data_IF_337003547128
#
_entry.id   IF_337003547128
#
_cell.length_a   1.000
_cell.length_b   1.000
_cell.length_c   1.000
_cell.angle_alpha   90.00
_cell.angle_beta   90.00
_cell.angle_gamma   90.00
#
_symmetry.space_group_name_H-M   'P 1'
#
loop_
_entity.id
_entity.type
_entity.pdbx_description
1 polymer ?
#
# COMPACT_ATOMS: atom_id res chain seq x y z
N UNK A 1 -13.58 8.38 14.22
CA UNK A 1 -13.53 7.04 14.31
C UNK A 1 -12.25 7.45 14.12
N UNK A 2 -10.88 7.22 14.86
CA UNK A 2 -9.65 7.29 13.82
C UNK A 2 -9.08 6.14 13.01
N UNK A 3 -8.62 6.70 12.09
CA UNK A 3 -7.92 6.33 10.36
C UNK A 3 -7.37 4.78 11.01
N UNK A 4 -6.52 4.47 12.08
CA UNK A 4 -6.23 3.41 12.48
C UNK A 4 -6.47 2.49 13.14
N UNK A 5 -7.96 2.88 13.71
CA UNK A 5 -9.20 2.11 13.90
C UNK A 5 -9.69 1.19 12.57
N UNK A 6 -9.99 2.09 11.83
CA UNK A 6 -10.61 1.90 10.70
C UNK A 6 -9.71 0.42 10.40
N UNK A 7 -8.42 1.18 9.57
CA UNK A 7 -7.58 0.37 9.34
C UNK A 7 -7.64 -0.66 9.90
N UNK A 8 -7.52 -1.06 11.74
CA UNK A 8 -7.09 -2.64 12.21
C UNK A 8 -8.39 -3.61 12.18
N UNK A 9 -9.94 -2.35 11.85
CA UNK A 9 -10.70 -3.38 11.14
C UNK A 9 -11.25 -4.17 10.01
N UNK A 10 -10.08 -3.16 9.21
CA UNK A 10 -9.79 -3.49 7.96
C UNK A 10 -8.94 -4.88 7.76
N UNK A 11 -7.82 -5.20 8.54
CA UNK A 11 -7.42 -6.10 8.93
C UNK A 11 -7.72 -7.35 9.97
N UNK A 12 -9.01 -7.01 10.78
CA UNK A 12 -9.67 -8.28 11.19
C UNK A 12 -10.11 -9.01 10.46
N UNK A 13 -11.04 -8.03 9.47
CA UNK A 13 -11.62 -8.36 8.29
C UNK A 13 -10.83 -9.67 7.71
N UNK A 14 -9.81 -9.23 7.02
CA UNK A 14 -8.82 -9.31 6.20
C UNK A 14 -8.58 -10.85 6.70
N UNK A 15 -8.40 -10.75 7.74
CA UNK A 15 -7.43 -12.13 8.37
C UNK A 15 -8.39 -12.95 9.43
N UNK A 16 -9.49 -12.47 9.53
CA UNK A 16 -11.02 -13.24 10.54
C UNK A 16 -10.04 -13.40 12.02
N UNK A 17 -9.39 -12.15 12.25
CA UNK A 17 -9.22 -12.04 13.74
C UNK A 17 -10.53 -11.41 14.46
N UNK A 18 -10.93 -11.79 15.74
CA UNK A 18 -12.31 -11.48 16.21
C UNK A 18 -13.28 -11.05 15.34
N UNK A 19 -13.56 -11.67 14.29
CA UNK A 19 -14.55 -11.36 13.37
C UNK A 19 -14.66 -12.65 11.83
N UNK A 20 -15.77 -13.00 11.30
CA UNK A 20 -15.47 -13.94 10.53
C UNK A 20 -14.88 -12.52 9.65
N UNK A 21 -13.59 -13.81 8.11
CA UNK A 21 -13.07 -13.53 7.42
C UNK A 21 -14.47 -12.62 6.24
N UNK A 22 -13.87 -11.75 5.86
CA UNK A 22 -14.78 -10.93 4.79
C UNK A 22 -13.84 -10.07 4.22
N UNK A 23 -13.15 -10.27 2.93
CA UNK A 23 -12.76 -9.47 1.92
C UNK A 23 -13.12 -8.13 1.49
N UNK A 24 -14.32 -8.78 1.51
CA UNK A 24 -15.50 -6.73 0.92
C UNK A 24 -15.22 -5.76 1.81
N UNK A 25 -15.47 -6.12 3.25
CA UNK A 25 -15.27 -5.62 4.03
C UNK A 25 -14.26 -5.03 4.75
N UNK A 26 -12.92 -5.56 4.25
CA UNK A 26 -11.87 -5.76 4.35
C UNK A 26 -11.61 -4.56 3.69
N UNK A 27 -11.55 -4.40 2.23
CA UNK A 27 -11.56 -3.26 1.08
C UNK A 27 -12.11 -1.88 2.00
N UNK A 28 -13.42 -2.37 1.74
CA UNK A 28 -14.48 -1.05 2.47
C UNK A 28 -13.59 0.01 3.61
N UNK A 29 -12.88 -1.05 4.80
CA UNK A 29 -12.39 -0.15 5.81
C UNK A 29 -10.82 0.20 5.72
N UNK A 30 -10.19 -0.17 4.73
CA UNK A 30 -9.31 0.10 4.22
C UNK A 30 -9.59 1.60 3.42
N UNK A 31 -10.18 1.31 2.68
CA UNK A 31 -10.95 2.77 1.86
C UNK A 31 -11.33 3.78 2.82
N UNK A 32 -11.88 3.28 3.80
CA UNK A 32 -12.29 4.51 5.15
C UNK A 32 -11.01 4.95 5.31
N UNK A 33 -10.18 4.10 6.23
CA UNK A 33 -8.72 4.71 6.76
C UNK A 33 -8.26 5.57 5.65
N UNK A 34 -8.08 5.17 4.29
CA UNK A 34 -7.30 5.92 3.28
C UNK A 34 -7.79 7.36 2.83
N UNK A 35 -8.91 7.90 2.74
CA UNK A 35 -9.87 8.83 2.60
C UNK A 35 -9.69 9.44 3.99
N UNK A 36 -8.99 9.10 5.23
CA UNK A 36 -8.42 10.14 6.41
C UNK A 36 -6.41 9.91 5.83
N UNK A 37 -6.53 9.88 5.08
CA UNK A 37 -4.84 10.29 4.72
C UNK A 37 -4.15 9.29 5.39
N UNK A 38 -4.61 7.91 5.61
CA UNK A 38 -3.68 6.91 6.61
C UNK A 38 -2.86 6.45 5.55
N UNK A 39 -1.40 6.88 5.49
CA UNK A 39 -0.74 6.18 4.46
C UNK A 39 -0.51 4.60 4.34
N UNK A 40 -0.35 4.14 5.53
CA UNK A 40 -0.71 2.56 5.59
C UNK A 40 -2.13 1.73 5.11
N UNK A 41 -2.74 2.81 5.66
CA UNK A 41 -4.00 2.30 4.66
C UNK A 41 -4.08 2.49 3.24
N UNK A 42 -3.50 3.64 2.17
CA UNK A 42 -3.65 3.63 1.49
C UNK A 42 -2.96 2.77 0.42
N UNK A 43 -1.59 2.03 1.10
CA UNK A 43 -1.19 0.97 0.91
C UNK A 43 -1.10 -0.33 0.73
N UNK A 44 -2.04 -0.72 1.84
CA UNK A 44 -2.73 -1.75 2.24
C UNK A 44 -4.45 -1.92 0.82
N UNK A 45 -4.58 -0.33 0.10
CA UNK A 45 -5.78 -0.77 -0.60
C UNK A 45 -5.23 -0.97 -2.07
N UNK A 46 -3.53 -0.54 -2.01
CA UNK A 46 -2.90 -0.87 -3.57
C UNK A 46 -2.49 -2.00 -3.56
N UNK A 47 -2.54 -2.68 -1.90
CA UNK A 47 -1.89 -4.64 -1.58
C UNK A 47 -3.73 -5.02 -2.24
N UNK A 48 -4.46 -4.79 -1.96
CA UNK A 48 -5.98 -5.46 -2.47
C UNK A 48 -6.07 -4.75 -3.86
N UNK A 49 -5.55 -3.81 -4.96
CA UNK A 49 -6.11 -4.31 -6.31
C UNK A 49 -4.68 -5.30 -6.76
N UNK A 50 -4.01 -5.73 -6.37
CA UNK A 50 -3.04 -6.51 -6.62
C UNK A 50 -3.40 -8.10 -6.47
N UNK A 51 -3.82 -8.04 -5.60
CA UNK A 51 -4.26 -9.26 -4.73
C UNK A 51 -5.41 -9.89 -5.49
N UNK A 52 -6.75 -8.64 -5.51
CA UNK A 52 -7.65 -8.87 -5.76
C UNK A 52 -8.42 -8.83 -4.55
N UNK A 53 -8.53 -8.66 -3.70
CA UNK A 53 -8.65 -8.62 -2.39
C UNK A 53 -9.72 -7.68 -1.64
N UNK A 54 -11.22 -8.28 -1.91
CA UNK A 54 -12.58 -7.38 -1.80
C UNK A 54 -12.57 -6.89 -2.88
N UNK A 55 -12.21 -6.91 -3.79
CA UNK A 55 -12.11 -6.00 -5.36
C UNK A 55 -11.24 -6.83 -6.20
N UNK A 56 -12.00 -6.06 -7.56
CA UNK A 56 -11.14 -6.57 -8.81
C UNK A 56 -9.95 -6.40 -9.06
N UNK A 57 -8.95 -6.99 -9.46
CA UNK A 57 -7.41 -6.50 -9.49
C UNK A 57 -7.48 -5.66 -10.55
N UNK A 58 -6.66 -4.64 -10.36
CA UNK A 58 -6.26 -3.52 -11.12
C UNK A 58 -4.75 -2.85 -10.72
N UNK A 59 -3.65 -3.62 -11.56
CA UNK A 59 -2.02 -3.44 -11.42
C UNK A 59 -1.98 -1.58 -11.22
N UNK A 60 -2.89 -0.82 -12.70
CA UNK A 60 -2.88 0.73 -12.57
C UNK A 60 -2.96 0.84 -11.67
N UNK A 61 -4.58 1.10 -10.62
CA UNK A 61 -4.96 1.55 -9.29
C UNK A 61 -4.14 1.27 -8.48
N UNK A 62 -3.52 -0.06 -8.29
CA UNK A 62 -2.52 -0.19 -7.34
C UNK A 62 -1.82 0.40 -7.32
N UNK A 63 -0.87 0.35 -8.58
CA UNK A 63 0.45 1.44 -8.34
C UNK A 63 -0.29 2.81 -7.95
N UNK A 64 -1.39 3.49 -8.43
CA UNK A 64 -1.64 4.77 -8.43
C UNK A 64 -1.94 4.86 -6.30
N UNK A 65 -2.42 3.86 -6.14
CA UNK A 65 -2.57 3.89 -4.50
C UNK A 65 -1.30 3.59 -3.47
N UNK A 66 -0.23 2.83 -4.02
CA UNK A 66 1.20 3.02 -3.97
C UNK A 66 2.13 4.57 -3.83
N UNK A 67 1.78 4.69 -5.34
CA UNK A 67 2.28 6.37 -5.59
C UNK A 67 1.99 7.22 -4.60
N UNK A 68 0.79 7.21 -4.06
CA UNK A 68 0.11 8.09 -3.00
C UNK A 68 0.51 7.82 -1.83
N UNK A 69 0.34 6.88 -1.04
CA UNK A 69 0.99 5.78 0.16
C UNK A 69 2.84 6.51 -0.05
N UNK A 70 3.40 6.43 -1.05
CA UNK A 70 5.22 6.45 -1.24
C UNK A 70 5.09 8.24 -0.93
N UNK A 71 4.02 9.27 -1.48
CA UNK A 71 4.38 10.31 -1.08
C UNK A 71 4.17 10.95 0.24
N UNK A 72 2.97 10.15 1.05
CA UNK A 72 2.98 10.35 2.08
C UNK A 72 4.10 9.56 3.06
N UNK A 73 5.33 9.18 2.63
CA UNK A 73 6.31 8.54 3.29
C UNK A 73 6.46 7.36 3.92
N UNK A 74 5.27 6.44 3.47
CA UNK A 74 4.75 5.07 4.09
C UNK A 74 6.15 4.23 3.06
N UNK A 75 6.88 3.66 3.53
CA UNK A 75 8.15 3.02 3.23
C UNK A 75 7.88 1.79 2.73
N UNK A 76 7.33 0.99 2.89
CA UNK A 76 6.46 -0.19 1.76
C UNK A 76 6.15 0.12 0.59
N UNK A 77 5.46 0.99 0.35
CA UNK A 77 5.07 1.46 -0.68
C UNK A 77 5.85 2.63 -1.68
N UNK A 78 6.71 2.93 -0.77
CA UNK A 78 7.87 2.98 -2.00
C UNK A 78 8.79 2.06 -2.33
N UNK A 79 8.72 1.14 -1.58
CA UNK A 79 9.64 -0.48 -2.26
C UNK A 79 8.72 -0.57 -3.10
N UNK A 80 7.37 -1.03 -3.08
CA UNK A 80 6.45 -1.27 -3.78
C UNK A 80 6.92 -0.76 -5.18
N UNK A 81 6.66 0.68 -5.49
CA UNK A 81 6.57 1.70 -6.49
C UNK A 81 8.01 1.20 -7.17
N UNK A 82 9.35 0.90 -6.88
CA UNK A 82 10.62 0.80 -7.16
C UNK A 82 10.00 -0.62 -8.32
N UNK A 83 9.63 -1.90 -7.20
CA UNK A 83 9.59 -3.09 -7.75
C UNK A 83 8.12 -2.72 -9.32
N UNK A 84 7.36 -1.55 -9.03
CA UNK A 84 6.15 -1.65 -10.44
C UNK A 84 7.11 -1.20 -11.36
N UNK A 85 7.90 -0.23 -11.23
CA UNK A 85 8.83 0.18 -12.67
C UNK A 85 9.92 -0.86 -12.87
N UNK A 86 10.57 -2.06 -11.85
CA UNK A 86 11.69 -2.96 -12.53
C UNK A 86 10.46 -3.70 -13.25
N UNK A 87 9.37 -4.12 -12.70
CA UNK A 87 8.88 -5.21 -13.75
C UNK A 87 7.89 -4.68 -14.37
N UNK A 88 6.98 -3.34 -14.78
CA UNK A 88 6.53 -2.95 -15.75
C UNK A 88 4.58 -2.84 -15.37
N UNK A 89 4.65 -3.33 -14.23
CA UNK A 89 3.73 -4.00 -13.56
C UNK A 89 2.43 -2.56 -12.93
N UNK A 90 1.43 -2.32 -13.74
CA UNK A 90 0.58 -0.94 -14.08
C UNK A 90 1.26 -0.07 -14.41
N UNK A 91 2.25 0.12 -14.37
CA UNK A 91 2.99 1.24 -14.99
C UNK A 91 4.24 0.74 -16.42
N UNK A 92 4.83 1.82 -17.03
CA UNK A 92 5.77 0.51 -18.04
C UNK A 92 7.16 0.87 -17.28
N UNK A 93 7.70 -0.14 -17.58
CA UNK A 93 9.18 -0.34 -16.96
C UNK A 93 10.21 0.97 -17.34
N UNK A 94 10.43 1.19 -15.84
CA UNK A 94 11.58 2.12 -16.10
C UNK A 94 12.74 1.79 -15.24
N UNK A 95 13.58 1.80 -15.81
CA UNK A 95 15.35 1.42 -14.71
C UNK A 95 15.48 2.14 -14.04
N UNK A 96 15.36 3.78 -14.81
CA UNK A 96 15.76 4.94 -14.20
C UNK A 96 15.19 4.87 -12.60
N UNK A 97 14.07 5.03 -12.61
CA UNK A 97 12.57 5.46 -12.02
C UNK A 97 12.97 3.97 -10.46
N UNK A 98 12.95 2.91 -11.22
CA UNK A 98 13.06 2.07 -10.03
C UNK A 98 14.56 2.32 -9.13
N UNK A 99 15.59 1.84 -9.90
CA UNK A 99 17.03 2.43 -8.74
C UNK A 99 16.13 3.72 -8.23
N UNK A 100 16.28 4.86 -8.33
CA UNK A 100 15.32 6.03 -7.89
C UNK A 100 14.71 5.78 -6.91
N UNK A 101 14.23 4.63 -6.76
CA UNK A 101 12.84 4.79 -5.53
C UNK A 101 13.22 3.57 -4.79
N UNK A 102 14.21 2.64 -5.21
CA UNK A 102 14.91 1.24 -4.36
C UNK A 102 16.22 2.34 -3.62
N UNK A 103 17.01 3.79 -4.53
CA UNK A 103 17.97 4.10 -3.23
C UNK A 103 17.03 5.26 -2.73
N UNK A 104 15.46 5.41 -2.22
CA UNK A 104 14.90 6.63 -1.43
C UNK A 104 14.67 5.29 -0.46
N UNK A 105 14.19 4.40 -1.18
CA UNK A 105 14.19 3.04 0.00
C UNK A 105 15.17 2.56 1.25
N UNK A 106 16.20 2.38 0.88
CA UNK A 106 17.42 2.46 1.57
C UNK A 106 17.70 3.36 2.24
N UNK A 107 17.47 4.99 1.60
CA UNK A 107 18.00 5.95 2.45
C UNK A 107 17.50 6.33 3.96
N UNK A 108 15.88 5.80 3.73
CA UNK A 108 14.67 5.68 5.05
C UNK A 108 15.55 4.90 5.64
N UNK A 109 15.50 3.48 5.14
CA UNK A 109 16.20 2.49 6.15
C UNK A 109 17.31 2.85 6.77
N UNK A 110 18.54 3.43 6.27
CA UNK A 110 19.75 3.61 6.69
C UNK A 110 19.46 5.32 8.17
N UNK A 111 18.63 5.99 7.83
CA UNK A 111 18.03 7.15 8.68
C UNK A 111 18.09 6.56 10.12
N UNK A 112 16.86 5.23 10.06
CA UNK A 112 16.44 4.53 11.65
C UNK A 112 17.42 3.80 12.22
N UNK A 113 19.12 3.29 11.90
CA UNK A 113 19.97 3.03 12.61
C UNK A 113 21.00 4.28 13.02
N UNK A 114 20.39 5.41 12.84
CA UNK A 114 21.21 6.53 13.38
C UNK A 114 20.45 7.64 14.67
N UNK A 115 19.18 6.59 14.94
CA UNK A 115 18.65 7.33 16.05
C UNK A 115 18.66 6.72 17.14
#
# INVERSE_FOLDING_TARGET
MDSNKLRKLGYNYHYGIEVEKDEKKAFEYYMKAAELGNAVAINDVGYCYVNGIGVEKDEKKAFEYYMKAAELGNENAINNVGYRYERGNGVGKDEKKSFEYHKKAADMGSRKILQ
#
